data_IF_765931437909
#
_entry.id   IF_765931437909
#
_cell.length_a   1.000
_cell.length_b   1.000
_cell.length_c   1.000
_cell.angle_alpha   90.00
_cell.angle_beta   90.00
_cell.angle_gamma   90.00
#
_symmetry.space_group_name_H-M   'P 1'
#
loop_
_entity.id
_entity.type
_entity.pdbx_description
1 polymer ?
#
# COMPACT_ATOMS: atom_id res chain seq x y z
N UNK A 1 16.84 25.83 5.39
CA UNK A 1 17.41 24.14 6.24
C UNK A 1 17.07 22.92 5.90
N UNK A 2 17.36 22.78 4.97
CA UNK A 2 17.02 21.22 3.97
C UNK A 2 16.72 20.39 4.94
N UNK A 3 15.48 20.06 5.45
CA UNK A 3 15.28 19.10 6.24
C UNK A 3 15.94 17.45 5.49
N UNK A 4 17.13 16.96 6.34
CA UNK A 4 17.76 16.05 6.46
C UNK A 4 16.78 14.87 6.30
N UNK A 5 16.40 14.37 5.54
CA UNK A 5 15.61 12.78 5.33
C UNK A 5 16.54 11.80 6.17
N UNK A 6 15.96 11.33 6.90
CA UNK A 6 16.51 10.40 8.10
C UNK A 6 16.86 9.31 7.14
N UNK A 7 18.28 9.12 7.06
CA UNK A 7 18.76 8.20 6.35
C UNK A 7 17.80 6.73 6.62
N UNK A 8 17.64 6.14 5.24
CA UNK A 8 16.57 5.20 5.77
C UNK A 8 17.59 3.75 6.12
N UNK A 9 17.36 2.97 7.43
CA UNK A 9 18.43 2.38 7.89
C UNK A 9 19.21 0.81 7.36
N UNK A 10 18.50 0.64 6.21
CA UNK A 10 18.87 -0.33 5.69
C UNK A 10 19.33 -0.31 3.98
N UNK A 11 19.38 0.93 3.42
CA UNK A 11 19.61 1.16 1.81
C UNK A 11 20.80 2.28 1.50
N UNK A 12 20.90 3.19 3.27
CA UNK A 12 22.22 4.26 2.89
C UNK A 12 23.16 3.58 1.99
N UNK A 13 23.66 5.11 1.21
CA UNK A 13 24.83 4.81 -0.13
C UNK A 13 24.46 3.28 -1.04
N UNK A 14 23.20 2.81 -1.21
CA UNK A 14 23.29 2.26 -2.04
C UNK A 14 22.33 1.65 -2.93
N UNK A 15 21.99 1.69 -4.36
CA UNK A 15 21.84 1.67 -5.64
C UNK A 15 20.69 0.04 -5.41
N UNK A 16 19.70 0.22 -5.58
CA UNK A 16 19.28 -1.47 -5.22
C UNK A 16 18.10 -1.65 -6.16
N UNK A 17 18.23 -2.27 -6.99
CA UNK A 17 17.05 -3.22 -7.95
C UNK A 17 16.47 -4.39 -6.91
N UNK A 18 14.96 -3.65 -7.13
CA UNK A 18 13.62 -5.16 -6.42
C UNK A 18 13.56 -5.78 -7.99
N UNK A 19 13.97 -6.82 -7.30
CA UNK A 19 13.59 -8.20 -8.82
C UNK A 19 12.19 -8.20 -8.11
N UNK A 20 11.43 -8.55 -7.08
CA UNK A 20 10.14 -9.01 -6.60
C UNK A 20 9.28 -7.88 -6.29
N UNK A 21 8.81 -6.90 -6.82
CA UNK A 21 8.24 -6.16 -6.17
C UNK A 21 6.58 -6.56 -6.67
N UNK A 22 5.35 -6.30 -5.80
CA UNK A 22 3.85 -6.23 -6.74
C UNK A 22 3.14 -5.59 -5.86
N UNK A 23 2.10 -4.81 -7.05
CA UNK A 23 1.15 -3.45 -6.81
C UNK A 23 0.31 -4.35 -6.21
N UNK A 24 -0.60 -3.46 -5.63
CA UNK A 24 -1.95 -4.22 -4.42
C UNK A 24 -2.65 -3.14 -5.35
N UNK A 25 -3.34 -4.34 -6.12
CA UNK A 25 -4.67 -3.87 -7.00
C UNK A 25 -6.07 -3.25 -6.15
N UNK A 26 -7.13 -2.27 -6.78
CA UNK A 26 -7.83 -2.24 -6.23
C UNK A 26 -9.02 -3.62 -6.00
N UNK A 27 -10.01 -3.36 -4.93
CA UNK A 27 -10.88 -4.06 -5.12
C UNK A 27 -11.81 -4.28 -6.11
N UNK A 28 -12.11 -3.20 -6.92
CA UNK A 28 -13.02 -3.32 -8.08
C UNK A 28 -12.12 -3.45 -9.61
N UNK A 29 -10.84 -3.62 -9.31
CA UNK A 29 -10.01 -3.33 -10.80
C UNK A 29 -10.43 -4.52 -11.83
N UNK A 30 -10.48 -5.96 -11.11
CA UNK A 30 -11.38 -6.59 -12.43
C UNK A 30 -12.82 -6.35 -12.87
N UNK A 31 -13.17 -5.30 -12.40
CA UNK A 31 -15.14 -4.89 -12.64
C UNK A 31 -14.86 -4.28 -14.52
N UNK A 32 -14.06 -3.76 -14.67
CA UNK A 32 -13.74 -3.41 -16.23
C UNK A 32 -13.84 -4.42 -17.21
N UNK A 33 -12.58 -5.35 -16.80
CA UNK A 33 -12.14 -6.15 -17.45
C UNK A 33 -12.55 -7.51 -17.76
N UNK A 34 -12.96 -7.93 -16.60
CA UNK A 34 -13.53 -9.18 -16.14
C UNK A 34 -14.53 -9.67 -17.07
N UNK A 35 -14.62 -11.20 -17.16
CA UNK A 35 -15.82 -11.95 -17.84
C UNK A 35 -16.91 -11.72 -16.85
N UNK A 36 -18.17 -11.98 -17.23
CA UNK A 36 -19.27 -12.30 -16.42
C UNK A 36 -19.03 -13.42 -15.69
N UNK A 37 -18.51 -14.41 -16.23
CA UNK A 37 -18.38 -15.83 -15.06
C UNK A 37 -17.19 -15.22 -14.39
N UNK A 38 -15.96 -14.66 -14.29
CA UNK A 38 -14.87 -14.13 -13.61
C UNK A 38 -15.23 -13.19 -12.53
N UNK A 39 -16.11 -12.50 -12.75
CA UNK A 39 -16.81 -10.92 -12.04
C UNK A 39 -17.74 -12.52 -10.63
N UNK A 40 -18.26 -13.23 -11.48
CA UNK A 40 -19.30 -13.83 -10.54
C UNK A 40 -18.76 -14.80 -9.53
N UNK A 41 -17.43 -15.55 -10.02
CA UNK A 41 -16.84 -16.36 -8.98
C UNK A 41 -15.99 -15.90 -8.07
N UNK A 42 -15.50 -14.70 -8.43
CA UNK A 42 -14.32 -13.66 -7.60
C UNK A 42 -15.65 -12.75 -6.45
N UNK A 43 -16.63 -12.32 -6.73
CA UNK A 43 -17.71 -11.53 -5.72
C UNK A 43 -18.15 -12.66 -4.94
N UNK A 44 -18.44 -13.60 -5.40
CA UNK A 44 -18.59 -14.78 -4.60
C UNK A 44 -17.49 -15.06 -3.29
N UNK A 45 -16.63 -15.45 -4.05
CA UNK A 45 -15.34 -15.88 -3.13
C UNK A 45 -14.82 -14.42 -2.11
N UNK A 46 -14.63 -13.37 -2.73
CA UNK A 46 -14.28 -12.08 -2.01
C UNK A 46 -15.36 -11.49 -1.66
N UNK A 47 -16.26 -11.48 -0.94
CA UNK A 47 -17.36 -11.02 -0.66
C UNK A 47 -17.44 -9.27 0.68
N UNK A 48 -16.03 -9.37 1.27
CA UNK A 48 -15.44 -8.45 1.74
C UNK A 48 -14.51 -7.64 1.30
N UNK A 49 -14.47 -6.11 1.20
CA UNK A 49 -13.92 -5.56 0.83
C UNK A 49 -12.90 -4.26 1.84
N UNK A 50 -11.73 -3.77 1.46
CA UNK A 50 -11.53 -3.37 2.43
C UNK A 50 -11.70 -1.53 1.97
N UNK A 51 -12.18 -0.97 3.09
CA UNK A 51 -12.41 0.59 3.15
C UNK A 51 -11.36 1.30 3.01
N UNK A 52 -10.86 1.86 1.53
CA UNK A 52 -9.58 2.75 1.53
C UNK A 52 -9.54 3.79 1.36
N UNK A 53 -11.19 4.34 1.82
CA UNK A 53 -11.41 6.11 2.42
C UNK A 53 -11.00 6.01 4.24
N UNK A 54 -11.46 5.07 4.35
CA UNK A 54 -10.60 5.14 6.02
C UNK A 54 -9.25 4.76 6.41
N UNK A 55 -9.08 4.27 5.30
CA UNK A 55 -7.26 3.62 5.26
C UNK A 55 -6.44 5.08 5.00
N UNK A 56 -7.07 5.66 3.87
CA UNK A 56 -6.34 7.53 3.12
C UNK A 56 -6.74 8.12 4.78
N UNK A 57 -7.40 8.29 5.46
CA UNK A 57 -7.95 9.20 6.82
C UNK A 57 -6.72 8.27 7.57
N UNK A 58 -6.71 7.57 7.82
CA UNK A 58 -5.96 6.65 8.84
C UNK A 58 -4.11 7.46 8.60
N UNK A 59 -3.83 7.03 7.29
CA UNK A 59 -2.43 7.35 6.97
C UNK A 59 -2.28 8.83 7.27
N UNK A 60 -3.02 9.45 7.27
CA UNK A 60 -3.03 11.11 7.60
C UNK A 60 -2.70 11.14 9.04
N UNK A 61 -3.10 10.64 9.66
CA UNK A 61 -2.99 10.77 11.17
C UNK A 61 -1.92 10.84 11.92
N UNK A 62 -1.36 11.87 12.68
CA UNK A 62 -0.19 12.02 13.05
C UNK A 62 0.13 10.49 14.19
N UNK A 63 -0.65 9.52 15.09
CA UNK A 63 0.05 8.27 15.45
C UNK A 63 0.16 7.41 14.91
N UNK A 64 -0.58 7.50 13.40
CA UNK A 64 -0.04 6.36 12.67
C UNK A 64 1.24 6.75 11.66
N UNK A 65 1.74 8.05 11.13
CA UNK A 65 2.73 8.89 10.65
C UNK A 65 3.99 8.55 11.65
N UNK A 66 3.68 8.69 13.26
CA UNK A 66 4.48 8.75 14.15
C UNK A 66 5.66 7.53 14.12
N UNK A 67 4.78 5.90 13.48
CA UNK A 67 5.77 5.11 13.65
C UNK A 67 6.63 4.44 12.02
N UNK A 68 5.93 5.44 11.30
CA UNK A 68 6.10 5.47 9.99
C UNK A 68 8.29 4.15 9.74
N UNK A 69 8.54 5.27 10.55
CA UNK A 69 10.64 4.36 10.61
C UNK A 69 10.27 2.87 10.87
N UNK A 70 9.65 3.04 12.52
CA UNK A 70 9.50 1.42 12.96
C UNK A 70 8.73 0.89 12.45
N UNK A 71 8.26 0.68 11.46
CA UNK A 71 7.03 -0.16 10.71
C UNK A 71 7.48 -0.31 9.32
N UNK A 72 8.52 0.39 8.72
CA UNK A 72 9.04 0.56 7.09
C UNK A 72 8.55 -1.34 6.89
N UNK A 73 9.69 -1.59 7.44
CA UNK A 73 9.60 -2.89 6.76
C UNK A 73 8.32 -4.16 7.49
N UNK A 74 7.54 -4.07 7.79
CA UNK A 74 6.34 -4.33 8.67
C UNK A 74 5.19 -4.07 7.33
N UNK A 75 4.84 -3.00 7.24
CA UNK A 75 3.62 -2.27 6.51
C UNK A 75 3.68 -2.17 5.40
N UNK A 76 3.15 -3.61 4.91
CA UNK A 76 2.46 -3.85 3.31
C UNK A 76 1.44 -3.87 3.01
N UNK A 77 1.02 -3.97 1.35
CA UNK A 77 -0.11 -3.99 0.75
C UNK A 77 -0.57 -2.37 0.98
N UNK A 78 -1.87 -2.15 1.10
CA UNK A 78 -2.56 -1.33 1.53
C UNK A 78 -1.77 -0.42 2.69
N UNK A 79 -1.29 -0.67 3.40
CA UNK A 79 -0.79 -0.29 4.95
C UNK A 79 0.70 0.19 4.56
N UNK A 80 1.29 0.23 3.57
CA UNK A 80 2.45 0.57 2.82
C UNK A 80 3.19 2.14 3.10
N UNK A 81 3.99 2.64 3.76
CA UNK A 81 4.05 3.78 3.10
C UNK A 81 4.21 4.40 1.78
N UNK A 82 3.66 5.48 1.70
CA UNK A 82 3.19 6.16 0.58
C UNK A 82 2.01 5.47 -0.55
N UNK A 83 0.92 4.31 -0.05
CA UNK A 83 0.28 3.43 -0.56
C UNK A 83 -1.13 4.53 -1.28
N UNK A 84 -1.29 5.87 -0.18
CA UNK A 84 -1.84 7.06 -0.69
C UNK A 84 -1.84 8.00 -0.63
N UNK A 85 -0.51 8.31 -0.89
CA UNK A 85 0.41 9.91 -1.28
C UNK A 85 0.94 9.83 -2.58
N UNK A 86 0.66 11.18 -3.42
CA UNK A 86 0.84 11.15 -4.69
C UNK A 86 2.15 12.40 -4.39
#
# INVERSE_FOLDING_TARGET
MESGGKAMPYITDRVVHDADSHAMELPDWFSEFGTEKVKKAFNHRFKYGIDLQELSTLHKSPEYRSRNEAEIMSRKNYQALGAFDR
#
